data_IF_513170613222
#
_entry.id   IF_513170613222
#
_cell.length_a   1.000
_cell.length_b   1.000
_cell.length_c   1.000
_cell.angle_alpha   90.00
_cell.angle_beta   90.00
_cell.angle_gamma   90.00
#
_symmetry.space_group_name_H-M   'P 1'
#
loop_
_entity.id
_entity.type
_entity.pdbx_description
1 polymer ?
#
# COMPACT_ATOMS: atom_id res chain seq x y z
N UNK A 1 13.85 -24.34 42.64
CA UNK A 1 12.88 -22.62 42.26
C UNK A 1 13.80 -21.47 41.61
N UNK A 2 14.16 -21.77 40.85
CA UNK A 2 15.12 -21.01 39.60
C UNK A 2 14.66 -21.22 38.05
N UNK A 3 13.52 -20.87 37.79
CA UNK A 3 13.10 -21.39 36.84
C UNK A 3 12.24 -19.89 35.86
N UNK A 4 11.52 -19.50 36.87
CA UNK A 4 10.46 -18.11 36.70
C UNK A 4 11.35 -16.51 35.98
N UNK A 5 12.57 -16.53 36.29
CA UNK A 5 13.18 -15.08 36.41
C UNK A 5 13.88 -15.35 34.86
N UNK A 6 13.82 -16.10 34.57
CA UNK A 6 15.04 -16.25 32.87
C UNK A 6 13.75 -15.92 32.27
N UNK A 7 13.08 -16.71 32.00
CA UNK A 7 11.50 -16.65 30.70
C UNK A 7 11.17 -15.46 30.89
N UNK A 8 11.28 -14.84 32.22
CA UNK A 8 10.71 -13.39 32.21
C UNK A 8 12.05 -11.80 31.35
N UNK A 9 12.87 -13.15 31.72
CA UNK A 9 14.00 -11.84 30.86
C UNK A 9 14.19 -11.71 29.48
N UNK A 10 14.01 -13.44 28.90
CA UNK A 10 14.44 -13.61 27.60
C UNK A 10 13.24 -13.13 27.17
N UNK A 11 11.86 -12.66 27.22
CA UNK A 11 10.86 -12.52 26.84
C UNK A 11 10.78 -10.53 26.58
N UNK A 12 11.57 -10.04 27.93
CA UNK A 12 11.65 -8.70 27.88
C UNK A 12 12.80 -8.28 26.35
N UNK A 13 13.88 -9.16 26.69
CA UNK A 13 14.57 -9.05 25.63
C UNK A 13 14.09 -8.91 24.18
N UNK A 14 13.29 -10.12 24.13
CA UNK A 14 12.93 -10.24 22.57
C UNK A 14 12.23 -9.42 22.38
N UNK A 15 10.94 -9.05 23.24
CA UNK A 15 9.95 -7.67 22.82
C UNK A 15 10.69 -6.57 22.62
N UNK A 16 12.09 -5.91 23.42
CA UNK A 16 13.06 -4.99 22.81
C UNK A 16 13.77 -4.98 21.49
N UNK A 17 14.00 -6.50 21.13
CA UNK A 17 14.77 -6.73 20.08
C UNK A 17 13.92 -6.59 18.83
N UNK A 18 12.55 -6.70 18.57
CA UNK A 18 11.67 -6.57 17.44
C UNK A 18 11.32 -5.49 17.17
N UNK A 19 11.30 -4.27 18.45
CA UNK A 19 10.61 -2.91 18.23
C UNK A 19 12.53 -2.20 17.74
N UNK A 20 13.37 -2.35 18.35
CA UNK A 20 14.39 -2.27 17.51
C UNK A 20 14.60 -2.02 15.98
N UNK A 21 14.35 -3.45 15.22
CA UNK A 21 14.83 -3.29 14.43
C UNK A 21 13.86 -3.03 13.62
N UNK A 22 12.54 -2.88 14.33
CA UNK A 22 11.19 -1.98 13.46
C UNK A 22 11.90 -0.50 13.24
N UNK A 23 11.96 0.02 14.23
CA UNK A 23 12.63 1.63 14.18
C UNK A 23 13.46 1.22 12.72
N UNK A 24 14.63 0.74 13.12
CA UNK A 24 15.71 0.85 12.00
C UNK A 24 14.95 0.24 10.84
N UNK A 25 14.08 -0.36 10.50
CA UNK A 25 13.28 -0.55 9.52
C UNK A 25 12.85 0.26 8.63
N UNK A 26 12.10 1.06 9.74
CA UNK A 26 11.64 2.88 8.72
C UNK A 26 12.19 3.79 9.04
N UNK A 27 13.85 3.83 9.54
CA UNK A 27 14.56 4.44 9.27
C UNK A 27 15.04 4.27 7.45
N UNK A 28 15.21 3.13 7.31
CA UNK A 28 15.88 2.26 6.40
C UNK A 28 14.95 2.54 5.14
N UNK A 29 13.53 2.49 4.90
CA UNK A 29 12.70 2.78 3.99
C UNK A 29 12.66 4.54 4.35
N UNK A 30 12.87 5.34 4.80
CA UNK A 30 12.75 6.51 4.79
C UNK A 30 13.76 7.17 4.26
N UNK A 31 15.15 6.83 4.14
CA UNK A 31 16.09 6.74 3.19
C UNK A 31 16.19 6.01 2.03
N UNK A 32 15.44 5.74 1.85
CA UNK A 32 15.21 4.65 0.52
C UNK A 32 16.18 3.27 0.52
N UNK A 33 16.47 3.04 1.61
CA UNK A 33 17.20 2.19 1.36
C UNK A 33 16.62 0.23 1.22
N UNK A 34 15.50 0.74 0.59
CA UNK A 34 14.47 -0.45 0.64
C UNK A 34 14.80 -2.21 0.91
N UNK A 35 15.85 -2.28 0.27
CA UNK A 35 16.66 -4.06 0.47
C UNK A 35 16.79 -4.37 1.32
N UNK A 36 17.17 -3.40 2.40
CA UNK A 36 18.00 -2.84 3.49
C UNK A 36 16.61 -3.50 4.56
N UNK A 37 15.65 -2.17 4.64
CA UNK A 37 14.34 -2.09 5.30
C UNK A 37 13.69 -3.50 5.01
N UNK A 38 13.46 -4.07 4.18
CA UNK A 38 12.70 -5.29 3.54
C UNK A 38 13.11 -6.75 4.51
N UNK A 39 14.68 -6.53 4.71
CA UNK A 39 15.28 -7.70 5.04
C UNK A 39 15.30 -7.33 6.67
N UNK A 40 15.27 -6.06 7.16
CA UNK A 40 15.13 -6.17 8.40
C UNK A 40 14.06 -5.84 9.15
N UNK A 41 12.58 -5.91 8.53
CA UNK A 41 11.65 -6.20 8.71
C UNK A 41 11.35 -7.80 8.34
N UNK A 42 11.87 -8.69 7.84
CA UNK A 42 11.91 -10.06 7.99
C UNK A 42 12.64 -10.35 9.31
N UNK A 43 13.78 -10.14 9.84
CA UNK A 43 13.94 -10.17 10.37
C UNK A 43 13.37 -10.06 12.09
N UNK A 44 13.02 -8.92 12.51
CA UNK A 44 11.86 -8.36 12.68
C UNK A 44 10.60 -9.36 12.79
N UNK A 45 10.06 -9.92 11.32
CA UNK A 45 9.12 -11.15 11.88
C UNK A 45 9.00 -12.31 12.39
N UNK A 46 10.63 -12.75 12.17
CA UNK A 46 11.09 -14.10 12.78
C UNK A 46 10.92 -14.05 14.36
N UNK A 47 11.18 -12.55 15.15
CA UNK A 47 11.09 -12.14 16.35
C UNK A 47 9.85 -12.43 17.07
N UNK A 48 8.96 -11.42 15.98
CA UNK A 48 7.57 -11.47 16.25
C UNK A 48 6.01 -11.41 15.23
N UNK A 49 5.86 -12.86 14.65
CA UNK A 49 5.60 -13.37 13.66
C UNK A 49 3.85 -13.40 14.47
N UNK A 50 3.45 -12.35 15.14
CA UNK A 50 2.28 -12.00 15.79
C UNK A 50 1.99 -10.76 15.33
N UNK A 51 2.59 -10.02 14.92
CA UNK A 51 2.54 -8.28 15.17
C UNK A 51 2.01 -8.02 13.46
N UNK A 52 1.30 -7.54 13.23
CA UNK A 52 0.47 -7.40 11.90
C UNK A 52 1.15 -5.87 11.57
N UNK A 53 1.68 -5.09 12.11
CA UNK A 53 2.37 -4.00 11.80
C UNK A 53 3.14 -4.07 11.47
N UNK A 54 4.53 -5.11 11.62
CA UNK A 54 5.45 -5.71 10.63
C UNK A 54 5.15 -5.99 9.18
N UNK A 55 4.16 -6.96 8.94
CA UNK A 55 3.89 -6.92 7.34
C UNK A 55 3.28 -6.42 6.76
N UNK A 56 2.48 -5.39 7.61
CA UNK A 56 1.71 -3.88 6.94
C UNK A 56 3.25 -3.03 6.21
N UNK A 57 3.89 -2.64 7.33
CA UNK A 57 4.85 -1.67 6.89
C UNK A 57 5.61 -2.25 5.89
N UNK A 58 6.32 -3.73 5.91
CA UNK A 58 6.92 -4.62 5.17
C UNK A 58 6.12 -4.55 3.23
N UNK A 59 5.02 -4.61 3.51
CA UNK A 59 4.37 -4.32 2.36
C UNK A 59 4.79 -3.14 2.35
N UNK A 60 4.36 -1.66 2.44
CA UNK A 60 4.18 -0.58 1.91
C UNK A 60 5.29 -0.32 1.17
N UNK A 61 6.83 -0.80 2.29
CA UNK A 61 8.10 -0.85 1.89
C UNK A 61 8.77 -1.40 0.38
N UNK A 62 7.99 -2.76 0.37
CA UNK A 62 8.23 -3.21 -0.74
C UNK A 62 7.02 -2.47 -2.07
N UNK A 63 6.24 -2.05 -1.81
CA UNK A 63 5.33 -1.30 -3.06
C UNK A 63 6.22 -0.15 -2.83
N UNK A 64 7.12 1.11 -2.20
CA UNK A 64 7.76 2.00 -2.17
C UNK A 64 9.17 1.38 -3.71
N UNK A 65 9.50 0.32 -2.98
CA UNK A 65 10.36 0.05 -4.05
C UNK A 65 10.52 -0.08 -4.89
N UNK A 66 9.20 -0.84 -5.82
CA UNK A 66 8.97 -1.00 -6.73
C UNK A 66 8.65 0.33 -7.55
N UNK A 67 7.93 1.16 -7.11
CA UNK A 67 7.97 2.31 -7.58
C UNK A 67 9.00 3.43 -7.27
N UNK A 68 10.05 3.42 -6.86
CA UNK A 68 10.84 3.67 -6.99
C UNK A 68 11.88 3.52 -8.34
N UNK A 69 11.97 1.97 -8.20
CA UNK A 69 12.33 0.97 -9.73
C UNK A 69 11.90 1.60 -10.97
N UNK A 70 10.40 1.69 -11.12
CA UNK A 70 9.79 1.50 -11.87
C UNK A 70 9.91 3.34 -12.88
N UNK A 71 10.36 3.95 -11.71
CA UNK A 71 10.59 5.50 -11.84
C UNK A 71 11.88 5.38 -12.46
N UNK A 72 13.12 4.74 -12.25
CA UNK A 72 14.08 4.79 -12.48
C UNK A 72 14.11 3.76 -13.86
N UNK A 73 13.67 3.08 -14.09
CA UNK A 73 13.28 2.55 -15.60
C UNK A 73 12.84 3.17 -16.51
N UNK A 74 11.42 4.18 -16.00
CA UNK A 74 11.07 4.97 -16.98
C UNK A 74 12.01 6.15 -17.39
N UNK A 75 12.59 6.65 -16.55
CA UNK A 75 13.49 7.45 -16.56
C UNK A 75 14.39 7.06 -17.70
N UNK A 76 15.05 6.24 -17.21
CA UNK A 76 16.24 5.74 -18.41
C UNK A 76 15.67 5.17 -19.74
N UNK A 77 14.22 4.95 -20.24
CA UNK A 77 14.10 4.55 -21.05
C UNK A 77 13.31 5.69 -21.83
N UNK A 78 13.08 6.75 -21.37
CA UNK A 78 13.16 8.36 -21.99
C UNK A 78 14.25 8.94 -22.75
N UNK A 79 15.76 8.58 -21.90
CA UNK A 79 17.21 8.92 -21.87
C UNK A 79 17.32 7.99 -23.44
N UNK A 80 17.48 6.94 -23.01
CA UNK A 80 17.90 6.09 -24.82
C UNK A 80 17.00 5.93 -25.67
N UNK A 81 15.09 6.49 -25.65
CA UNK A 81 14.47 7.05 -26.62
C UNK A 81 15.10 8.00 -27.61
N UNK A 82 15.15 8.91 -26.56
CA UNK A 82 15.90 10.63 -27.13
C UNK A 82 17.14 10.63 -27.76
N UNK A 83 18.16 9.34 -27.79
CA UNK A 83 19.41 9.15 -28.15
C UNK A 83 19.12 8.32 -29.38
N UNK A 84 18.72 7.34 -29.33
CA UNK A 84 19.05 6.20 -30.87
C UNK A 84 17.75 5.92 -31.31
N UNK A 85 17.21 6.89 -32.02
CA UNK A 85 15.69 6.26 -32.92
C UNK A 85 15.74 4.75 -33.17
N UNK A 86 16.61 4.12 -33.28
CA UNK A 86 16.35 2.55 -34.06
C UNK A 86 16.08 1.54 -33.00
N UNK A 87 16.14 2.35 -31.62
CA UNK A 87 15.90 1.40 -30.38
C UNK A 87 14.44 1.53 -30.08
N UNK A 88 13.77 2.17 -30.67
CA UNK A 88 12.21 2.26 -30.57
C UNK A 88 11.46 1.29 -30.69
N UNK A 89 11.75 0.48 -32.04
CA UNK A 89 11.20 -0.84 -32.06
C UNK A 89 11.82 -2.13 -31.03
N UNK A 90 12.24 -1.72 -30.69
CA UNK A 90 12.98 -3.41 -29.81
C UNK A 90 12.72 -3.44 -28.36
N UNK A 91 12.45 -1.67 -27.58
CA UNK A 91 12.20 -1.82 -26.38
C UNK A 91 10.77 -1.95 -25.87
N UNK A 92 10.11 -2.80 -26.67
CA UNK A 92 8.52 -3.21 -25.95
C UNK A 92 8.59 -4.22 -24.86
N UNK A 93 9.21 -4.74 -24.38
CA UNK A 93 9.37 -5.19 -23.01
C UNK A 93 9.32 -4.59 -21.82
N UNK A 94 8.26 -3.93 -21.74
CA UNK A 94 7.71 -2.97 -20.59
C UNK A 94 7.81 -4.38 -19.20
N UNK A 95 8.80 -4.09 -18.59
CA UNK A 95 9.08 -4.97 -16.76
C UNK A 95 8.22 -5.11 -16.42
N UNK A 96 7.02 -6.13 -16.24
CA UNK A 96 5.99 -5.82 -15.39
C UNK A 96 6.34 -5.93 -13.66
N UNK A 97 6.31 -5.11 -13.16
CA UNK A 97 6.36 -5.56 -11.64
C UNK A 97 5.47 -6.27 -11.26
N UNK A 98 5.81 -6.77 -10.18
CA UNK A 98 4.50 -8.00 -9.45
C UNK A 98 4.30 -7.32 -8.09
N UNK A 99 3.52 -6.85 -7.67
CA UNK A 99 3.05 -6.35 -5.79
C UNK A 99 2.54 -7.59 -5.24
N UNK A 100 2.47 -9.37 -6.13
CA UNK A 100 2.53 -10.61 -5.00
C UNK A 100 2.75 -10.28 -3.41
N UNK A 101 4.19 -10.47 -3.49
CA UNK A 101 4.78 -10.19 -2.30
C UNK A 101 4.69 -9.28 -1.16
N UNK A 102 3.99 -7.93 -1.94
CA UNK A 102 3.69 -7.10 -0.70
C UNK A 102 1.70 -7.51 -0.72
N UNK A 103 1.23 -7.83 -1.36
CA UNK A 103 0.03 -8.23 -1.02
C UNK A 103 -0.31 -9.60 -0.08
N UNK A 104 0.92 -10.67 -0.58
CA UNK A 104 0.98 -11.75 0.55
C UNK A 104 0.68 -11.21 1.73
N UNK A 105 2.32 -10.26 2.45
CA UNK A 105 2.51 -9.62 3.79
C UNK A 105 0.71 -8.79 4.20
N UNK A 106 0.29 -8.02 3.28
CA UNK A 106 -1.30 -7.83 3.42
C UNK A 106 -2.39 -8.77 3.96
N UNK A 107 -2.25 -9.87 2.98
CA UNK A 107 -3.17 -11.02 3.89
C UNK A 107 -2.77 -11.73 4.72
N UNK A 108 -1.80 -11.36 5.53
CA UNK A 108 -1.04 -11.91 7.22
C UNK A 108 -1.33 -11.26 7.41
N UNK A 109 -1.51 -9.60 7.49
CA UNK A 109 -1.79 -8.52 8.83
C UNK A 109 -3.10 -8.84 9.00
N UNK A 110 -3.54 -9.03 7.27
CA UNK A 110 -5.32 -8.75 7.77
C UNK A 110 -6.00 -10.23 9.07
N UNK A 111 -5.38 -11.50 8.49
CA UNK A 111 -5.61 -12.99 8.87
C UNK A 111 -4.62 -12.10 10.63
N UNK A 112 -4.37 -11.71 11.00
CA UNK A 112 -4.33 -11.23 12.26
C UNK A 112 -4.35 -10.55 13.15
N UNK A 113 -4.78 -9.70 12.00
CA UNK A 113 -6.02 -8.42 12.41
C UNK A 113 -6.90 -7.74 11.61
N UNK A 114 -7.70 -8.55 11.75
CA UNK A 114 -9.21 -8.01 10.58
C UNK A 114 -9.29 -6.97 10.62
N UNK A 115 -9.08 -6.40 11.96
CA UNK A 115 -9.99 -4.83 12.15
C UNK A 115 -9.25 -3.77 11.64
N UNK A 116 -8.19 -4.16 10.96
CA UNK A 116 -7.19 -2.79 10.42
C UNK A 116 -7.17 -2.43 9.23
N UNK A 117 -8.21 -1.71 9.20
CA UNK A 117 -8.64 -0.81 8.05
C UNK A 117 -7.41 -0.44 6.97
N UNK A 118 -6.41 0.08 7.42
CA UNK A 118 -5.15 0.34 6.42
C UNK A 118 -4.65 -0.91 5.95
N UNK A 119 -4.76 -2.31 6.40
CA UNK A 119 -4.53 -3.09 5.69
C UNK A 119 -4.64 -3.38 4.74
N UNK A 120 -5.96 -3.20 4.56
CA UNK A 120 -7.36 -3.61 3.56
C UNK A 120 -7.04 -2.38 1.89
N UNK A 121 -6.87 -1.21 2.96
CA UNK A 121 -6.56 0.25 2.14
C UNK A 121 -5.52 -0.16 1.43
N UNK A 122 -4.17 -0.36 2.06
CA UNK A 122 -3.51 -0.68 1.05
C UNK A 122 -3.06 -1.66 -0.18
N UNK A 123 -4.16 -2.91 0.14
CA UNK A 123 -4.26 -4.19 -0.39
C UNK A 123 -5.04 -3.27 -1.46
N UNK A 124 -6.06 -2.64 -1.53
CA UNK A 124 -6.97 -2.17 -2.33
C UNK A 124 -6.00 -1.02 -3.39
N UNK A 125 -4.82 -0.46 -2.89
CA UNK A 125 -4.44 0.08 -3.89
C UNK A 125 -3.44 -0.69 -4.67
N UNK A 126 -2.72 -1.49 -4.21
CA UNK A 126 -2.15 -3.02 -4.83
C UNK A 126 -2.80 -3.37 -5.93
N UNK A 127 -3.88 -3.91 -5.73
CA UNK A 127 -5.09 -4.99 -6.88
C UNK A 127 -5.60 -3.24 -7.53
N UNK A 128 -5.37 -2.24 -6.99
CA UNK A 128 -5.94 -1.03 -8.41
C UNK A 128 -4.88 -1.02 -9.29
N UNK A 129 -3.69 -0.98 -8.92
CA UNK A 129 -2.43 -0.53 -9.67
C UNK A 129 -2.30 -2.22 -10.49
N UNK A 130 -2.24 -3.37 -10.18
CA UNK A 130 -2.30 -4.01 -11.00
C UNK A 130 -3.79 -4.55 -12.19
N UNK A 131 -4.49 -3.63 -11.94
CA UNK A 131 -5.68 -3.66 -12.34
C UNK A 131 -6.95 -4.33 -12.15
N UNK A 132 -7.06 -5.05 -10.93
CA UNK A 132 -7.59 -6.04 -10.48
C UNK A 132 -8.95 -5.18 -9.78
N UNK A 133 -9.86 -3.93 -10.16
CA UNK A 133 -10.61 -3.23 -9.55
C UNK A 133 -11.43 -4.25 -9.08
N UNK A 134 -12.50 -4.92 -9.25
CA UNK A 134 -13.38 -5.18 -8.30
C UNK A 134 -13.23 -5.68 -7.05
N UNK A 135 -11.75 -5.76 -6.64
CA UNK A 135 -11.42 -6.87 -5.83
C UNK A 135 -10.87 -5.76 -4.35
N UNK A 136 -10.78 -4.87 -5.73
CA UNK A 136 -9.94 -3.25 -4.82
C UNK A 136 -11.02 -2.60 -4.15
N UNK A 137 -12.20 -2.62 -5.01
CA UNK A 137 -13.69 -1.88 -4.67
C UNK A 137 -13.90 -2.40 -3.35
N UNK A 138 -14.00 -4.29 -3.18
CA UNK A 138 -14.57 -4.90 -2.32
C UNK A 138 -13.57 -4.53 -0.85
N UNK A 139 -12.30 -4.73 -1.20
CA UNK A 139 -11.02 -3.98 -0.14
C UNK A 139 -11.18 -2.20 0.33
N UNK A 140 -11.81 -1.36 -0.38
CA UNK A 140 -11.75 0.11 -0.05
C UNK A 140 -13.31 -0.34 0.74
N UNK A 141 -13.98 -1.12 -0.04
CA UNK A 141 -15.20 -0.79 1.06
C UNK A 141 -15.32 -1.59 2.47
N UNK A 142 -14.04 -2.62 2.87
CA UNK A 142 -13.68 -2.84 3.73
C UNK A 142 -12.94 -1.84 4.81
N UNK A 143 -11.99 -1.64 4.47
CA UNK A 143 -11.24 -0.90 5.01
C UNK A 143 -12.23 0.68 5.53
N UNK A 144 -13.45 1.14 4.70
CA UNK A 144 -14.60 2.05 4.94
C UNK A 144 -15.04 1.39 6.20
N UNK A 145 -15.52 0.12 6.20
CA UNK A 145 -16.58 -0.31 7.34
C UNK A 145 -15.59 -0.88 8.36
N UNK A 146 -14.30 -0.57 8.72
CA UNK A 146 -13.34 -0.93 9.98
C UNK A 146 -13.24 1.17 10.07
N UNK A 147 -13.17 1.89 9.23
CA UNK A 147 -13.12 3.28 9.52
C UNK A 147 -14.09 4.07 8.88
N UNK A 148 -15.12 4.21 8.98
CA UNK A 148 -16.08 5.40 8.33
C UNK A 148 -15.57 6.54 8.50
N UNK A 149 -14.52 6.63 9.16
CA UNK A 149 -14.00 8.17 8.34
C UNK A 149 -12.42 7.89 7.95
N UNK A 150 -12.43 7.12 6.70
CA UNK A 150 -11.01 7.01 6.37
C UNK A 150 -11.62 7.85 4.90
N UNK A 151 -11.02 8.67 4.44
CA UNK A 151 -11.22 9.90 3.91
C UNK A 151 -10.83 9.47 2.10
N UNK A 152 -9.48 9.11 2.38
CA UNK A 152 -8.82 8.43 1.02
C UNK A 152 -9.44 7.07 0.48
N UNK A 153 -10.24 6.62 1.17
CA UNK A 153 -10.98 4.68 0.79
C UNK A 153 -11.93 5.66 -0.04
N UNK A 154 -12.41 6.24 1.28
CA UNK A 154 -13.78 6.98 -0.40
C UNK A 154 -13.46 7.56 -1.27
N UNK A 155 -12.49 8.44 -1.20
CA UNK A 155 -11.92 8.92 -2.48
C UNK A 155 -11.56 7.61 -3.90
N UNK A 156 -10.70 7.07 -3.13
CA UNK A 156 -9.97 5.95 -4.15
C UNK A 156 -11.26 4.88 -4.78
N UNK A 157 -12.36 4.72 -3.93
CA UNK A 157 -13.52 3.88 -4.63
C UNK A 157 -14.56 4.44 -5.15
N UNK A 158 -14.46 5.75 -4.93
CA UNK A 158 -15.33 6.93 -5.74
C UNK A 158 -14.84 6.61 -7.34
N UNK A 159 -13.34 6.92 -7.34
CA UNK A 159 -12.76 7.10 -8.61
C UNK A 159 -12.84 5.86 -9.32
N UNK A 160 -12.40 4.59 -8.64
CA UNK A 160 -12.87 3.14 -9.41
C UNK A 160 -14.59 2.99 -9.49
N UNK A 161 -15.37 3.40 -9.19
CA UNK A 161 -17.07 3.18 -9.11
C UNK A 161 -17.49 4.27 -10.64
N UNK A 162 -16.36 5.82 -10.70
CA UNK A 162 -16.34 6.58 -11.38
C UNK A 162 -15.92 5.59 -13.19
N UNK A 163 -14.95 4.87 -13.33
CA UNK A 163 -13.96 4.13 -14.14
C UNK A 163 -14.78 2.96 -14.16
N UNK A 164 -15.27 2.25 -13.33
CA UNK A 164 -16.53 1.25 -13.74
C UNK A 164 -17.69 1.78 -14.38
N UNK A 165 -18.05 3.09 -14.36
CA UNK A 165 -19.50 3.49 -15.11
C UNK A 165 -20.39 3.76 -14.26
N UNK A 166 -20.28 3.70 -13.03
CA UNK A 166 -20.67 4.04 -11.87
C UNK A 166 -20.84 5.61 -11.34
N UNK A 167 -20.98 6.43 -12.11
CA UNK A 167 -20.49 7.49 -11.92
C UNK A 167 -21.52 8.11 -10.62
N UNK A 168 -22.65 7.51 -10.85
CA UNK A 168 -23.51 8.48 -9.85
C UNK A 168 -23.07 7.72 -7.99
N UNK A 169 -22.90 6.45 -7.75
CA UNK A 169 -22.18 6.04 -6.60
C UNK A 169 -20.71 6.46 -6.26
N UNK A 170 -19.92 6.52 -7.61
CA UNK A 170 -18.65 7.31 -7.49
C UNK A 170 -18.38 8.88 -6.78
N UNK A 171 -19.42 9.84 -7.47
CA UNK A 171 -20.12 11.23 -6.94
C UNK A 171 -20.40 11.24 -5.66
N UNK A 172 -20.93 10.14 -4.97
CA UNK A 172 -21.40 9.96 -3.63
C UNK A 172 -20.04 9.90 -2.61
N UNK A 173 -19.26 9.12 -3.01
CA UNK A 173 -18.43 8.54 -2.38
C UNK A 173 -17.33 9.73 -2.58
N UNK A 174 -17.13 10.49 -3.55
CA UNK A 174 -16.33 11.25 -3.71
C UNK A 174 -16.67 12.72 -2.90
N UNK A 175 -17.85 12.60 -3.02
CA UNK A 175 -18.37 14.06 -2.09
C UNK A 175 -18.51 13.48 -0.48
N UNK A 176 -18.20 12.30 -0.15
CA UNK A 176 -17.89 11.70 1.08
C UNK A 176 -16.20 12.09 1.16
N UNK A 177 -15.99 11.87 0.72
CA UNK A 177 -13.92 12.49 0.86
C UNK A 177 -14.15 13.55 1.11
N UNK A 178 -14.88 14.38 0.02
CA UNK A 178 -14.53 16.31 0.20
C UNK A 178 -14.93 16.25 1.36
N UNK A 179 -16.34 16.03 2.43
CA UNK A 179 -16.71 16.23 3.68
C UNK A 179 -15.45 16.12 4.63
N UNK A 180 -14.77 14.84 4.67
CA UNK A 180 -13.86 14.39 5.15
C UNK A 180 -12.43 15.07 5.02
N UNK A 181 -12.34 16.18 4.30
CA UNK A 181 -11.32 16.96 3.94
C UNK A 181 -10.23 16.70 2.90
N UNK A 182 -11.08 15.53 2.17
CA UNK A 182 -10.13 15.36 0.55
C UNK A 182 -10.54 16.58 -0.75
N UNK A 183 -9.61 17.61 -0.55
CA UNK A 183 -9.66 18.68 -1.19
C UNK A 183 -9.77 18.42 -2.81
N UNK A 184 -9.04 17.85 -3.15
CA UNK A 184 -9.28 17.35 -4.42
C UNK A 184 -10.72 16.65 -5.17
N UNK A 185 -11.25 16.10 -4.14
CA UNK A 185 -12.29 15.30 -4.32
C UNK A 185 -13.57 16.63 -5.34
N UNK A 186 -13.45 18.13 -5.05
CA UNK A 186 -14.17 19.31 -5.37
C UNK A 186 -13.96 18.97 -6.49
N UNK A 187 -12.91 19.33 -7.23
CA UNK A 187 -12.47 19.14 -8.69
C UNK A 187 -12.77 17.96 -9.48
N UNK A 188 -12.60 16.54 -8.59
CA UNK A 188 -13.52 15.40 -9.34
C UNK A 188 -14.82 15.25 -9.88
N UNK A 189 -15.68 16.27 -8.61
CA UNK A 189 -17.18 16.21 -8.39
C UNK A 189 -17.78 17.13 -9.96
N UNK A 190 -16.53 18.50 -9.43
CA UNK A 190 -17.06 19.54 -10.57
C UNK A 190 -17.10 19.10 -12.33
N UNK A 191 -15.84 17.92 -12.30
CA UNK A 191 -16.02 16.95 -13.51
C UNK A 191 -17.39 16.12 -14.27
N UNK A 192 -17.41 15.69 -13.51
CA UNK A 192 -18.30 13.97 -12.90
C UNK A 192 -19.79 14.10 -12.60
N UNK A 193 -19.88 14.99 -11.71
CA UNK A 193 -21.37 15.34 -11.24
C UNK A 193 -22.11 15.66 -12.01
N UNK A 194 -23.23 15.01 -12.21
CA UNK A 194 -24.12 15.49 -13.13
C UNK A 194 -25.17 16.44 -13.09
N UNK A 195 -24.70 17.50 -13.90
CA UNK A 195 -25.12 18.89 -13.89
C UNK A 195 -26.69 18.95 -13.74
N UNK A 196 -27.47 19.07 -12.30
CA UNK A 196 -28.35 18.85 -11.98
C UNK A 196 -29.43 20.10 -13.19
N UNK A 197 -30.07 19.55 -14.11
CA UNK A 197 -31.27 20.09 -14.92
C UNK A 197 -32.46 20.38 -14.28
#
# INVERSE_FOLDING_TARGET
EIGSGLVGSEMCIRDSAWTVLFERAVTQSLIKQYTNSVSTYSSAIELNPSNPFLYLNRSTTRAEMIDFISSIDNSYQRITIDSDPANRLNNNSKRTYSYDEAVADLNKAIKLFPDLAYSYYNRANLRALSGSLPEAFEDYSKAIEQNPNFAEAYYNRGIIQIFMKDTRKGCLDISKAGELGIVEAYEVLKRYAPLEK
#
